data_IF_722447747278
#
_entry.id   IF_722447747278
#
_cell.length_a   1.000
_cell.length_b   1.000
_cell.length_c   1.000
_cell.angle_alpha   90.00
_cell.angle_beta   90.00
_cell.angle_gamma   90.00
#
_symmetry.space_group_name_H-M   'P 1'
#
loop_
_entity.id
_entity.type
_entity.pdbx_description
1 polymer ?
#
# COMPACT_ATOMS: atom_id res chain seq x y z
N UNK A 1 4.59 -15.40 15.58
CA UNK A 1 5.79 -14.93 16.51
C UNK A 1 5.62 -15.58 17.50
N UNK A 2 6.92 -15.79 18.02
CA UNK A 2 6.58 -16.45 19.40
C UNK A 2 6.19 -15.49 20.47
N UNK A 3 5.42 -15.64 21.56
CA UNK A 3 4.68 -15.01 22.58
C UNK A 3 5.66 -15.25 23.78
N UNK A 4 5.89 -13.62 24.17
CA UNK A 4 6.96 -13.54 24.93
C UNK A 4 6.65 -12.88 26.12
N UNK A 5 7.31 -13.49 27.51
CA UNK A 5 6.56 -12.92 28.58
C UNK A 5 6.70 -11.85 29.01
N UNK A 6 6.21 -10.60 29.00
CA UNK A 6 6.38 -9.05 29.35
C UNK A 6 6.97 -9.19 30.43
N UNK A 7 6.83 -9.16 31.36
CA UNK A 7 7.76 -9.38 32.95
C UNK A 7 8.98 -9.74 32.54
N UNK A 8 9.46 -11.39 31.64
CA UNK A 8 10.69 -11.29 31.14
C UNK A 8 11.46 -10.21 30.39
N UNK A 9 11.02 -9.57 29.32
CA UNK A 9 11.48 -8.78 28.24
C UNK A 9 11.56 -7.08 29.18
N UNK A 10 10.15 -7.02 29.92
CA UNK A 10 10.14 -5.43 29.97
C UNK A 10 10.62 -4.87 31.04
N UNK A 11 11.31 -3.48 31.84
CA UNK A 11 11.73 -3.49 32.96
C UNK A 11 10.23 -3.35 33.65
N UNK A 12 10.92 -3.31 35.05
CA UNK A 12 9.67 -3.28 35.80
C UNK A 12 8.94 -2.61 35.69
N UNK A 13 9.06 -1.04 35.82
CA UNK A 13 8.84 0.31 36.23
C UNK A 13 7.82 0.90 34.79
N UNK A 14 7.93 -0.19 33.46
CA UNK A 14 7.48 0.06 32.55
C UNK A 14 6.05 -0.66 32.59
N UNK A 15 7.14 -2.12 33.07
CA UNK A 15 5.85 -2.93 32.81
C UNK A 15 4.44 -2.51 33.85
N UNK A 16 4.40 -1.60 35.08
CA UNK A 16 4.06 -1.29 36.05
C UNK A 16 3.06 -0.20 35.70
N UNK A 17 3.36 0.82 34.82
CA UNK A 17 2.86 2.10 33.78
C UNK A 17 1.85 0.91 32.66
N UNK A 18 2.44 0.31 31.77
CA UNK A 18 2.05 -0.59 31.15
C UNK A 18 0.14 -1.05 31.84
N UNK A 19 0.44 -1.82 33.16
CA UNK A 19 -0.50 -2.60 33.46
C UNK A 19 -1.55 -1.37 33.89
N UNK A 20 -1.36 -0.22 34.10
CA UNK A 20 -2.48 0.89 34.66
C UNK A 20 -3.93 0.35 33.18
N UNK A 21 -3.29 0.65 32.01
CA UNK A 21 -3.86 0.58 31.01
C UNK A 21 -4.23 -0.70 30.42
N UNK A 22 -3.45 -1.65 29.93
CA UNK A 22 -3.28 -2.73 29.43
C UNK A 22 -3.45 -4.15 30.87
N UNK A 23 -4.06 -4.09 31.60
CA UNK A 23 -3.78 -5.30 32.34
C UNK A 23 -4.47 -6.43 32.02
N UNK A 24 -4.27 -7.60 31.98
CA UNK A 24 -5.31 -8.47 31.39
C UNK A 24 -5.65 -8.35 30.15
N UNK A 25 -4.89 -7.56 29.35
CA UNK A 25 -5.20 -7.60 27.35
C UNK A 25 -3.99 -7.76 26.78
N UNK A 26 -4.12 -8.15 25.93
CA UNK A 26 -2.71 -8.56 24.76
C UNK A 26 -2.77 -7.17 23.98
N UNK A 27 -1.74 -6.52 24.78
CA UNK A 27 -0.85 -5.46 23.83
C UNK A 27 -0.52 -6.01 22.34
N UNK A 28 -0.35 -5.75 20.90
CA UNK A 28 0.40 -5.49 20.39
C UNK A 28 1.67 -4.56 19.90
N UNK A 29 2.77 -4.38 20.13
CA UNK A 29 4.40 -3.59 19.98
C UNK A 29 4.45 -3.50 18.50
N UNK A 30 3.99 -2.82 17.87
CA UNK A 30 4.14 -1.99 16.03
C UNK A 30 5.61 -2.40 16.28
N UNK A 31 6.49 -2.77 15.46
CA UNK A 31 7.97 -2.57 15.04
C UNK A 31 8.18 -1.02 15.12
N UNK A 32 9.33 -0.52 15.54
CA UNK A 32 9.54 0.77 15.20
C UNK A 32 10.33 1.43 14.29
N UNK A 33 10.04 2.47 13.75
CA UNK A 33 9.70 2.63 12.08
C UNK A 33 11.22 2.36 11.73
N UNK A 34 11.48 1.67 10.71
CA UNK A 34 11.16 1.33 9.02
C UNK A 34 10.36 0.37 8.22
N UNK A 35 8.72 0.93 8.48
CA UNK A 35 7.87 0.44 7.55
C UNK A 35 8.58 0.04 6.15
N UNK A 36 9.33 -0.49 5.65
CA UNK A 36 9.70 -0.82 4.48
C UNK A 36 8.71 -1.26 3.68
N UNK A 37 7.76 -0.61 2.92
CA UNK A 37 6.61 -0.35 1.87
C UNK A 37 6.88 -1.97 1.61
N UNK A 38 5.51 -2.76 1.55
CA UNK A 38 4.92 -4.06 1.15
C UNK A 38 5.83 -4.33 -0.17
N UNK A 39 6.77 -5.23 0.15
CA UNK A 39 7.69 -5.90 -1.27
C UNK A 39 8.63 -5.25 -1.60
N UNK A 40 8.87 -4.08 -0.46
CA UNK A 40 10.39 -3.40 -0.81
C UNK A 40 11.65 -4.74 -0.47
N UNK A 41 11.21 -4.98 0.93
CA UNK A 41 12.41 -5.95 1.46
C UNK A 41 12.62 -7.80 0.30
N UNK A 42 11.50 -7.95 -0.09
CA UNK A 42 11.25 -9.04 -1.52
C UNK A 42 11.44 -8.89 -2.79
N UNK A 43 11.74 -7.14 -3.46
CA UNK A 43 12.00 -6.66 -4.25
C UNK A 43 10.41 -7.11 -5.31
N UNK A 44 9.51 -7.71 -4.73
CA UNK A 44 8.28 -7.92 -5.03
C UNK A 44 6.91 -6.78 -6.16
N UNK A 45 7.66 -5.83 -5.36
CA UNK A 45 7.03 -4.40 -5.61
C UNK A 45 7.14 -4.30 -6.95
N UNK A 46 8.98 -4.44 -7.47
CA UNK A 46 9.23 -4.17 -8.57
C UNK A 46 9.19 -5.09 -9.72
N UNK A 47 8.82 -6.00 -9.25
CA UNK A 47 8.39 -7.23 -10.14
C UNK A 47 7.17 -7.22 -10.71
N UNK A 48 6.42 -6.75 -10.06
CA UNK A 48 4.74 -6.21 -10.36
C UNK A 48 4.84 -5.30 -10.88
N UNK A 49 5.47 -4.04 -10.75
CA UNK A 49 5.59 -3.10 -11.88
C UNK A 49 6.14 -2.78 -13.10
N UNK A 50 7.15 -3.38 -13.32
CA UNK A 50 7.77 -3.99 -13.95
C UNK A 50 6.80 -4.58 -15.43
N UNK A 51 5.98 -5.81 -14.53
CA UNK A 51 4.50 -6.31 -15.28
C UNK A 51 3.62 -5.70 -15.53
N UNK A 52 3.42 -4.27 -14.95
CA UNK A 52 2.57 -3.71 -14.82
C UNK A 52 2.73 -2.76 -16.18
N UNK A 53 3.64 -2.73 -16.41
CA UNK A 53 4.28 -1.43 -17.33
C UNK A 53 4.43 -2.47 -18.61
N UNK A 54 4.88 -3.97 -18.88
CA UNK A 54 4.90 -4.65 -20.14
C UNK A 54 3.12 -4.69 -20.08
N UNK A 55 2.54 -5.22 -19.55
CA UNK A 55 1.05 -5.81 -19.74
C UNK A 55 0.16 -4.27 -20.58
N UNK A 56 0.75 -2.66 -19.93
CA UNK A 56 -0.03 -1.52 -20.54
C UNK A 56 0.85 -1.47 -22.14
N UNK A 57 2.38 -1.68 -22.18
CA UNK A 57 2.87 -1.36 -23.71
C UNK A 57 1.98 -2.13 -24.45
N UNK A 58 1.75 -3.92 -24.51
CA UNK A 58 1.10 -5.11 -25.26
C UNK A 58 -0.15 -4.56 -25.42
N UNK A 59 -0.91 -4.14 -24.04
CA UNK A 59 -2.66 -3.26 -24.71
C UNK A 59 -2.59 -2.07 -25.44
N UNK A 60 -1.00 -1.26 -25.64
CA UNK A 60 -1.18 0.12 -26.50
C UNK A 60 -0.66 -0.79 -27.77
N UNK A 61 0.08 -1.48 -28.16
CA UNK A 61 0.37 -2.31 -29.17
C UNK A 61 -1.05 -2.94 -30.26
N UNK A 62 -2.35 -3.22 -29.22
CA UNK A 62 -3.09 -3.47 -29.94
C UNK A 62 -3.47 -5.09 -28.79
N UNK A 63 -2.78 -5.58 -28.46
CA UNK A 63 -3.25 -7.00 -27.59
C UNK A 63 -4.97 -6.54 -26.68
N UNK A 64 -5.81 -7.74 -26.52
CA UNK A 64 -6.97 -7.55 -26.18
C UNK A 64 -6.89 -7.62 -24.72
N UNK A 65 -7.69 -7.72 -23.87
CA UNK A 65 -7.66 -7.56 -22.22
C UNK A 65 -7.75 -8.93 -21.86
N UNK A 66 -8.39 -10.15 -22.77
CA UNK A 66 -8.41 -11.50 -22.82
C UNK A 66 -7.49 -12.35 -23.19
N UNK A 67 -6.44 -11.53 -24.10
CA UNK A 67 -5.21 -12.16 -24.52
C UNK A 67 -4.24 -11.61 -23.56
N UNK A 68 -4.42 -10.55 -23.02
CA UNK A 68 -3.10 -10.37 -22.01
C UNK A 68 -3.54 -11.11 -19.87
N UNK A 69 -4.82 -11.44 -20.28
CA UNK A 69 -5.48 -12.32 -19.34
C UNK A 69 -4.94 -13.40 -18.97
N UNK A 70 -4.82 -14.56 -20.43
CA UNK A 70 -4.44 -15.92 -20.45
C UNK A 70 -2.52 -15.24 -20.96
N UNK A 71 -2.02 -14.63 -21.03
CA UNK A 71 -0.65 -14.32 -21.01
C UNK A 71 0.21 -14.32 -20.04
N UNK A 72 -0.70 -13.64 -19.02
CA UNK A 72 -0.06 -13.14 -17.79
C UNK A 72 -0.50 -14.38 -16.48
N UNK A 73 -1.34 -14.62 -16.87
CA UNK A 73 -2.11 -16.16 -16.09
C UNK A 73 -3.37 -15.37 -14.75
N UNK A 74 -3.70 -14.08 -15.25
CA UNK A 74 -4.26 -13.34 -14.30
C UNK A 74 -5.78 -13.29 -15.06
N UNK A 75 -6.63 -12.57 -13.97
CA UNK A 75 -7.84 -12.69 -14.14
C UNK A 75 -8.58 -11.10 -15.14
N UNK A 76 -9.02 -11.32 -15.92
CA UNK A 76 -9.47 -9.73 -16.62
C UNK A 76 -9.67 -8.79 -15.90
N UNK A 77 -10.24 -8.72 -14.35
CA UNK A 77 -10.45 -8.05 -13.46
C UNK A 77 -9.36 -7.33 -12.84
N UNK A 78 -8.31 -8.54 -12.95
CA UNK A 78 -6.85 -7.78 -12.45
C UNK A 78 -6.21 -7.32 -13.32
N UNK A 79 -6.21 -7.74 -14.31
CA UNK A 79 -5.88 -6.73 -15.43
C UNK A 79 -6.46 -5.16 -15.72
N UNK A 80 -7.57 -5.46 -15.59
CA UNK A 80 -8.20 -4.10 -15.73
C UNK A 80 -7.77 -2.92 -14.42
N UNK A 81 -7.54 -3.55 -13.58
CA UNK A 81 -7.32 -3.11 -12.19
C UNK A 81 -5.66 -2.74 -11.92
N UNK A 82 -4.73 -3.19 -13.03
CA UNK A 82 -3.12 -3.18 -13.60
C UNK A 82 -3.50 -1.54 -14.00
N UNK A 83 -4.70 -1.06 -14.92
CA UNK A 83 -4.48 0.01 -15.68
C UNK A 83 -4.98 1.28 -14.70
N UNK A 84 -6.09 1.05 -13.98
CA UNK A 84 -6.59 2.45 -13.02
C UNK A 84 -5.60 2.15 -12.25
N UNK A 85 -4.39 1.53 -11.56
CA UNK A 85 -3.96 1.92 -10.33
C UNK A 85 -2.72 3.48 -10.57
N UNK A 86 -2.30 3.63 -11.96
CA UNK A 86 -1.72 4.87 -12.02
C UNK A 86 -2.06 5.84 -12.74
N UNK A 87 -3.85 6.09 -12.70
CA UNK A 87 -4.54 7.25 -13.40
C UNK A 87 -4.37 8.17 -12.84
N UNK A 88 -4.50 8.19 -11.15
CA UNK A 88 -4.64 9.52 -10.49
C UNK A 88 -3.20 9.59 -10.46
N UNK A 89 -1.93 9.44 -10.87
CA UNK A 89 -1.03 10.51 -10.63
C UNK A 89 -0.84 11.45 -11.50
N UNK A 90 -0.95 11.45 -12.92
CA UNK A 90 -1.24 12.81 -13.89
C UNK A 90 -2.27 13.71 -13.24
N UNK A 91 -3.76 12.93 -13.10
CA UNK A 91 -4.68 13.85 -12.71
C UNK A 91 -4.37 14.98 -11.50
N UNK A 92 -3.95 13.86 -10.48
CA UNK A 92 -3.95 14.92 -9.37
C UNK A 92 -2.52 16.09 -9.71
N UNK A 93 -1.38 15.72 -10.65
CA UNK A 93 -0.38 16.57 -10.97
C UNK A 93 -1.13 17.64 -11.08
N UNK A 94 -1.69 17.32 -12.39
CA UNK A 94 -2.51 18.41 -13.30
C UNK A 94 -3.38 19.11 -12.25
N UNK A 95 -4.06 18.62 -11.57
CA UNK A 95 -5.16 19.58 -10.22
C UNK A 95 -4.21 20.24 -9.55
N UNK A 96 -3.18 19.86 -8.83
CA UNK A 96 -1.91 20.49 -8.26
C UNK A 96 -1.45 21.83 -9.47
N UNK A 97 -1.21 21.81 -10.66
CA UNK A 97 -0.56 22.52 -11.26
C UNK A 97 -1.75 23.81 -11.62
N UNK A 98 -3.05 23.57 -11.92
CA UNK A 98 -4.39 24.33 -11.78
C UNK A 98 -4.88 24.70 -10.20
N UNK A 99 -4.21 24.14 -9.20
CA UNK A 99 -4.56 24.70 -7.76
C UNK A 99 -3.70 25.39 -7.60
N UNK A 100 -2.00 25.71 -7.55
CA UNK A 100 -1.31 26.88 -7.99
C UNK A 100 -1.73 27.61 -8.70
N UNK A 101 -1.73 27.92 -10.27
CA UNK A 101 -2.33 28.64 -11.06
C UNK A 101 -3.48 29.83 -10.10
N UNK A 102 -4.18 29.07 -9.84
CA UNK A 102 -5.47 29.93 -9.20
C UNK A 102 -5.48 29.90 -7.13
N UNK A 103 -3.99 29.85 -6.88
CA UNK A 103 -4.02 30.30 -5.14
C UNK A 103 -4.91 29.60 -4.37
N UNK A 104 -5.58 28.43 -5.07
CA UNK A 104 -6.47 27.52 -4.17
C UNK A 104 -5.92 26.50 -3.09
N UNK A 105 -6.62 26.05 -2.34
CA UNK A 105 -5.63 25.50 -1.03
C UNK A 105 -6.63 23.68 -1.06
N UNK A 106 -5.44 22.68 -2.23
CA UNK A 106 -6.11 21.18 -2.27
C UNK A 106 -6.35 21.03 -0.54
N UNK A 107 -7.34 21.01 0.27
CA UNK A 107 -7.52 20.01 1.41
C UNK A 107 -8.03 18.64 0.65
N UNK A 108 -7.13 17.61 0.83
CA UNK A 108 -7.55 16.14 -0.12
C UNK A 108 -6.55 15.08 0.29
N UNK A 109 -6.56 14.33 1.44
CA UNK A 109 -5.59 13.27 1.94
C UNK A 109 -6.25 11.94 1.47
N UNK A 110 -5.83 11.88 -0.31
CA UNK A 110 -5.60 10.77 -0.78
C UNK A 110 -4.81 9.38 -0.21
N UNK A 111 -4.94 9.36 1.22
CA UNK A 111 -3.89 8.75 1.47
C UNK A 111 -5.25 7.23 2.80
N UNK A 112 -5.31 5.53 1.86
CA UNK A 112 -6.15 4.56 2.32
C UNK A 112 -7.13 4.50 1.30
N UNK A 113 -6.85 3.86 0.16
CA UNK A 113 -7.78 2.87 -0.55
C UNK A 113 -8.11 1.91 0.24
N UNK A 114 -9.43 1.54 0.37
CA UNK A 114 -10.14 0.71 0.67
C UNK A 114 -10.38 -0.14 2.07
N UNK A 115 -10.81 -0.53 2.60
CA UNK A 115 -11.77 -1.30 3.68
C UNK A 115 -13.49 -0.99 2.55
N UNK A 116 -13.49 -2.12 2.10
CA UNK A 116 -14.73 -2.97 1.51
C UNK A 116 -15.49 -3.71 2.65
N UNK A 117 -16.82 -3.32 3.54
CA UNK A 117 -17.27 -4.35 4.25
C UNK A 117 -18.25 -5.36 3.32
#
# INVERSE_FOLDING_TARGET
MKYENAGEVLPEELLKEIQKYAAGKLLYIPKGEEKKDWGETSGYRDRLQRRNVMIRNKYANGMTVSELADEYFLSLDSIKKSFIRRKMIGISLMLRRYARQYNMRITGCWKNGFSAT
#
